data_IF_691265040869
#
_entry.id   IF_691265040869
#
_cell.length_a   1.000
_cell.length_b   1.000
_cell.length_c   1.000
_cell.angle_alpha   90.00
_cell.angle_beta   90.00
_cell.angle_gamma   90.00
#
_symmetry.space_group_name_H-M   'P 1'
#
loop_
_entity.id
_entity.type
_entity.pdbx_description
1 polymer ?
#
# COMPACT_ATOMS: atom_id res chain seq x y z
N UNK A 1 -20.95 -10.33 -0.70
CA UNK A 1 -20.06 -9.23 -1.04
C UNK A 1 -19.49 -9.51 -2.59
N UNK A 2 -18.79 -8.93 -3.21
CA UNK A 2 -18.84 -8.91 -4.81
C UNK A 2 -16.70 -8.78 -4.65
N UNK A 3 -16.52 -10.11 -4.75
CA UNK A 3 -14.52 -10.37 -4.48
C UNK A 3 -14.02 -9.20 -5.38
N UNK A 4 -14.62 -8.29 -6.60
CA UNK A 4 -14.19 -8.05 -7.39
C UNK A 4 -13.94 -6.37 -6.82
N UNK A 5 -12.31 -6.04 -7.22
CA UNK A 5 -12.18 -4.89 -7.64
C UNK A 5 -12.77 -4.26 -8.97
N UNK A 6 -13.57 -2.90 -8.75
CA UNK A 6 -13.95 -2.82 -10.07
C UNK A 6 -14.04 -0.77 -9.20
N UNK A 7 -14.32 0.23 -10.19
CA UNK A 7 -14.43 1.33 -10.41
C UNK A 7 -15.54 1.56 -9.32
N UNK A 8 -14.70 2.82 -8.55
CA UNK A 8 -15.27 3.47 -7.16
C UNK A 8 -15.03 2.52 -6.20
N UNK A 9 -14.64 1.38 -6.01
CA UNK A 9 -14.51 0.11 -5.00
C UNK A 9 -13.04 0.55 -4.21
N UNK A 10 -13.49 0.22 -2.97
CA UNK A 10 -11.91 0.37 -1.58
C UNK A 10 -12.04 -0.57 -0.75
N UNK A 11 -10.89 -0.46 -0.47
CA UNK A 11 -10.80 -1.55 0.63
C UNK A 11 -9.97 -1.20 1.75
N UNK A 12 -9.12 -1.55 2.50
CA UNK A 12 -8.09 -1.21 3.47
C UNK A 12 -7.54 -2.82 3.93
N UNK A 13 -6.26 -2.76 3.54
CA UNK A 13 -5.10 -4.02 4.01
C UNK A 13 -4.40 -3.92 4.59
N UNK A 14 -4.66 -4.62 5.95
CA UNK A 14 -3.25 -4.63 7.61
C UNK A 14 -2.83 -5.51 7.29
N UNK A 15 -1.33 -5.07 7.59
CA UNK A 15 -0.46 -6.13 7.89
C UNK A 15 1.01 -5.56 8.84
N UNK A 16 1.80 -6.54 9.20
CA UNK A 16 2.32 -5.52 10.24
C UNK A 16 4.28 -6.11 9.99
N UNK A 17 5.09 -5.09 10.16
CA UNK A 17 6.65 -5.59 10.09
C UNK A 17 7.16 -5.66 11.35
N UNK A 18 7.83 -6.88 11.37
CA UNK A 18 7.89 -7.44 13.33
C UNK A 18 9.19 -7.25 13.35
N UNK A 19 10.15 -6.93 14.32
CA UNK A 19 11.72 -6.85 14.33
C UNK A 19 11.67 -7.92 15.54
N UNK A 20 11.87 -9.23 15.55
CA UNK A 20 12.13 -10.66 16.29
C UNK A 20 13.44 -10.65 16.55
N UNK A 21 14.58 -9.19 16.28
CA UNK A 21 15.63 -9.51 16.70
C UNK A 21 15.71 -8.81 18.06
N UNK A 22 16.95 -9.16 19.01
CA UNK A 22 17.07 -8.62 20.16
C UNK A 22 17.57 -7.04 19.94
N UNK A 23 18.16 -6.64 19.15
CA UNK A 23 18.50 -4.86 18.64
C UNK A 23 17.72 -4.77 17.68
N UNK A 24 17.74 -3.12 17.60
CA UNK A 24 16.97 -1.84 16.81
C UNK A 24 17.48 -2.11 15.22
N UNK A 25 16.27 -2.14 14.49
CA UNK A 25 16.62 -2.42 13.12
C UNK A 25 16.14 -1.02 12.31
N UNK A 26 16.70 -0.16 10.96
CA UNK A 26 16.57 0.60 10.06
C UNK A 26 15.41 -0.47 9.27
N UNK A 27 14.29 0.16 8.27
CA UNK A 27 13.91 -0.46 7.47
C UNK A 27 13.48 0.71 6.47
N UNK A 28 13.14 0.17 5.54
CA UNK A 28 12.64 0.32 4.05
C UNK A 28 11.21 0.11 3.75
N UNK A 29 10.49 0.61 3.36
CA UNK A 29 8.94 -0.01 2.89
C UNK A 29 8.70 0.70 1.44
N UNK A 30 8.72 -0.05 0.43
CA UNK A 30 8.58 -0.25 -0.75
C UNK A 30 7.05 -0.50 -1.34
N UNK A 31 6.24 -0.07 -1.81
CA UNK A 31 5.56 -0.80 -2.93
C UNK A 31 5.03 -0.57 -4.34
N UNK A 32 5.79 -1.60 -4.94
CA UNK A 32 5.55 -1.61 -6.76
C UNK A 32 4.36 -2.11 -7.22
N UNK A 33 3.47 -0.67 -7.85
CA UNK A 33 2.70 -2.04 -8.65
C UNK A 33 2.73 -2.84 -9.83
N UNK A 34 2.18 -3.58 -10.22
CA UNK A 34 2.96 -4.57 -11.28
C UNK A 34 1.24 -4.80 -12.61
N UNK A 35 0.92 -3.70 -13.04
CA UNK A 35 -0.09 -4.08 -13.75
C UNK A 35 -0.08 -3.50 -15.26
N UNK A 36 -0.81 -4.32 -16.31
CA UNK A 36 -0.92 -4.02 -17.80
C UNK A 36 -1.65 -3.19 -18.01
N UNK A 37 -2.71 -2.74 -17.45
CA UNK A 37 -3.89 -1.99 -17.13
C UNK A 37 -3.62 -0.51 -16.27
N UNK A 38 -3.54 0.51 -16.92
CA UNK A 38 -3.88 1.90 -16.76
C UNK A 38 -4.89 2.10 -15.26
N UNK A 39 -5.27 1.27 -14.54
CA UNK A 39 -6.30 1.79 -13.45
C UNK A 39 -5.71 2.53 -12.83
N UNK A 40 -6.92 3.76 -12.57
CA UNK A 40 -6.55 5.02 -11.55
C UNK A 40 -6.73 4.46 -10.50
N UNK A 41 -5.90 3.20 -9.29
CA UNK A 41 -5.80 2.93 -8.58
C UNK A 41 -4.86 3.82 -7.60
N UNK A 42 -5.55 4.58 -6.40
CA UNK A 42 -4.70 5.59 -5.20
C UNK A 42 -4.78 4.53 -3.98
N UNK A 43 -4.00 5.24 -3.37
CA UNK A 43 -3.66 5.07 -1.98
C UNK A 43 -3.72 6.20 -0.69
N UNK A 44 -3.41 5.26 0.24
CA UNK A 44 -2.98 6.05 1.38
C UNK A 44 -2.18 5.32 2.55
N UNK A 45 -1.57 5.21 3.49
CA UNK A 45 -0.88 4.77 4.55
C UNK A 45 -1.00 5.12 5.85
N UNK A 46 -1.28 4.43 6.56
CA UNK A 46 -1.24 4.32 8.22
C UNK A 46 -0.82 3.80 8.72
N UNK A 47 0.78 3.71 9.78
CA UNK A 47 1.21 3.70 10.73
C UNK A 47 1.43 3.76 11.90
N UNK A 48 0.67 2.67 12.75
CA UNK A 48 0.07 3.06 13.74
C UNK A 48 -0.54 3.73 14.19
N UNK A 49 -1.87 3.42 13.59
CA UNK A 49 -3.20 4.88 13.54
C UNK A 49 -2.22 6.12 12.76
N UNK A 50 -1.52 6.35 12.86
CA UNK A 50 -1.29 7.67 11.85
C UNK A 50 -1.23 7.90 10.68
N UNK A 51 -1.75 8.58 9.68
CA UNK A 51 -1.09 8.93 8.27
C UNK A 51 0.34 9.27 8.16
N UNK A 52 1.25 8.65 7.39
CA UNK A 52 2.27 8.68 7.00
C UNK A 52 2.46 9.01 5.58
N UNK A 53 1.47 7.88 4.85
CA UNK A 53 1.70 8.49 3.10
C UNK A 53 0.13 8.87 3.33
N UNK A 54 -0.18 10.15 2.71
CA UNK A 54 -1.60 10.87 2.18
C UNK A 54 -1.81 11.30 3.59
N UNK A 55 -3.44 11.44 3.56
CA UNK A 55 -4.46 11.66 4.45
C UNK A 55 -5.78 11.88 4.44
N UNK A 56 -6.68 12.51 5.28
CA UNK A 56 -8.55 11.82 5.33
C UNK A 56 -8.50 12.19 4.01
N UNK A 57 -8.10 13.61 3.60
CA UNK A 57 -8.67 13.74 2.36
C UNK A 57 -7.99 13.41 0.98
N UNK A 58 -6.62 13.83 1.02
CA UNK A 58 -5.67 13.46 0.06
C UNK A 58 -5.03 12.08 -0.14
N UNK A 59 -5.40 11.66 -1.10
CA UNK A 59 -4.87 9.94 -2.23
C UNK A 59 -3.82 10.14 -2.71
N UNK A 60 -3.16 8.94 -2.79
CA UNK A 60 -1.57 9.49 -3.91
C UNK A 60 -1.54 8.28 -4.61
N UNK A 61 -0.42 8.28 -5.36
CA UNK A 61 -0.29 7.63 -6.87
C UNK A 61 0.67 5.81 -6.29
N UNK A 62 0.72 5.08 -6.63
CA UNK A 62 1.56 4.01 -6.30
C UNK A 62 3.21 4.44 -6.01
N UNK A 63 3.75 4.86 -6.96
CA UNK A 63 4.58 5.88 -7.00
C UNK A 63 5.13 6.44 -6.17
N UNK A 64 4.18 6.86 -4.73
CA UNK A 64 4.77 7.61 -3.87
C UNK A 64 4.22 7.07 -2.44
N UNK A 65 4.31 5.27 -2.70
CA UNK A 65 4.49 4.45 -1.52
C UNK A 65 5.35 4.12 -1.14
N UNK A 66 6.65 4.80 -0.86
CA UNK A 66 7.69 4.51 -0.32
C UNK A 66 7.94 5.18 1.28
N UNK A 67 8.33 4.57 1.74
CA UNK A 67 8.68 4.88 3.22
C UNK A 67 10.32 4.57 3.09
N UNK A 68 11.16 5.47 4.14
CA UNK A 68 12.48 5.17 4.14
C UNK A 68 13.45 5.37 5.40
N UNK A 69 14.04 4.84 6.18
CA UNK A 69 15.18 5.00 7.27
C UNK A 69 13.80 5.04 8.74
N UNK A 70 13.11 4.35 8.81
CA UNK A 70 12.31 3.86 9.68
C UNK A 70 12.70 2.92 10.88
N UNK A 71 12.73 3.56 11.93
CA UNK A 71 13.40 3.07 12.78
C UNK A 71 12.20 2.17 13.62
N UNK A 72 12.73 0.42 13.86
CA UNK A 72 12.47 -0.27 14.50
C UNK A 72 12.65 -1.05 16.00
N UNK A 73 12.44 -0.87 16.98
CA UNK A 73 13.27 -1.57 18.40
C UNK A 73 13.34 -2.74 18.53
N UNK A 74 13.80 -3.44 19.51
CA UNK A 74 14.15 -4.78 19.38
C UNK A 74 12.69 -5.56 19.93
N UNK A 75 12.54 -6.47 19.57
CA UNK A 75 10.98 -7.56 19.53
C UNK A 75 9.90 -6.15 19.69
N UNK A 76 9.90 -5.60 18.83
CA UNK A 76 8.61 -4.76 18.42
C UNK A 76 8.01 -4.91 17.05
N UNK A 77 6.79 -4.79 16.66
CA UNK A 77 6.24 -4.06 15.62
C UNK A 77 5.62 -2.87 15.37
N UNK A 78 5.76 -2.52 13.82
CA UNK A 78 4.78 -1.46 13.36
C UNK A 78 3.66 -2.01 12.60
N UNK A 79 2.50 -1.43 12.94
CA UNK A 79 0.92 -2.12 12.57
C UNK A 79 0.71 -0.53 10.88
N UNK A 80 0.61 -1.58 10.11
CA UNK A 80 -0.16 -1.06 8.76
C UNK A 80 -1.17 -1.06 8.27
N UNK A 81 -2.30 -0.10 7.88
CA UNK A 81 -3.13 0.46 7.52
C UNK A 81 -3.19 1.10 5.84
N UNK A 82 -3.65 -0.04 4.94
CA UNK A 82 -3.08 0.39 3.40
C UNK A 82 -4.11 0.63 3.14
N UNK A 83 -5.29 1.84 3.43
CA UNK A 83 -6.08 2.12 1.91
C UNK A 83 -6.06 2.25 0.68
N UNK A 84 -7.22 1.55 0.38
CA UNK A 84 -6.82 1.87 -1.53
C UNK A 84 -8.11 2.20 -2.25
N UNK A 85 -8.29 2.81 -3.14
CA UNK A 85 -9.42 2.74 -4.17
C UNK A 85 -9.29 3.01 -5.31
N UNK A 86 -9.94 2.62 -6.27
CA UNK A 86 -10.10 2.85 -7.40
C UNK A 86 -11.20 4.11 -7.76
N UNK A 87 -10.02 4.83 -8.54
CA UNK A 87 -11.21 6.27 -8.30
C UNK A 87 -11.63 6.44 -10.07
N UNK A 88 -12.35 6.74 -10.19
CA UNK A 88 -13.64 6.78 -11.61
C UNK A 88 -12.62 7.54 -12.48
N UNK A 89 -12.51 7.33 -13.81
CA UNK A 89 -11.63 7.45 -14.96
C UNK A 89 -12.38 7.66 -16.41
N UNK A 90 -12.02 8.02 -17.19
CA UNK A 90 -13.21 8.29 -18.31
C UNK A 90 -12.46 6.66 -19.22
N UNK A 91 -11.42 5.99 -19.05
CA UNK A 91 -11.01 4.94 -19.54
C UNK A 91 -11.68 3.73 -18.84
N UNK A 92 -11.81 3.82 -17.45
CA UNK A 92 -12.79 2.91 -16.86
C UNK A 92 -13.51 1.89 -17.51
N UNK A 93 -14.50 2.16 -18.19
CA UNK A 93 -15.42 1.36 -19.14
C UNK A 93 -14.32 0.27 -19.97
N UNK A 94 -13.76 0.83 -20.48
CA UNK A 94 -12.60 -0.40 -21.09
C UNK A 94 -11.50 -1.41 -20.05
N UNK A 95 -11.19 -0.79 -19.18
CA UNK A 95 -10.35 -1.74 -18.13
C UNK A 95 -11.40 -2.40 -17.33
N UNK A 96 -12.47 -1.85 -17.67
CA UNK A 96 -13.30 -2.88 -16.44
C UNK A 96 -13.93 -3.75 -17.05
N UNK A 97 -14.30 -3.92 -18.25
CA UNK A 97 -14.97 -5.00 -19.63
C UNK A 97 -13.52 -5.65 -19.80
N UNK A 98 -12.17 -4.98 -19.85
CA UNK A 98 -11.11 -6.15 -19.97
C UNK A 98 -10.20 -6.62 -19.32
N UNK A 99 -10.62 -6.06 -17.98
CA UNK A 99 -9.80 -6.49 -16.66
C UNK A 99 -10.78 -8.22 -16.74
N UNK A 100 -9.80 -8.96 -17.49
CA UNK A 100 -10.10 -10.46 -17.00
C UNK A 100 -8.60 -11.29 -15.89
N UNK A 101 -7.48 -9.88 -15.36
CA UNK A 101 -6.34 -10.10 -14.85
C UNK A 101 -6.40 -9.90 -13.11
N UNK A 102 -5.47 -9.92 -12.32
CA UNK A 102 -5.28 -10.25 -11.30
C UNK A 102 -4.62 -8.77 -10.90
N UNK A 103 -5.41 -7.70 -10.04
CA UNK A 103 -4.41 -6.42 -9.21
C UNK A 103 -3.69 -7.06 -8.47
N UNK A 104 -2.26 -6.15 -8.14
CA UNK A 104 -1.22 -6.52 -7.93
C UNK A 104 -0.07 -5.79 -7.31
N UNK A 105 -0.77 -5.25 -5.80
CA UNK A 105 0.41 -4.39 -4.95
C UNK A 105 1.56 -5.01 -4.36
N UNK A 106 3.01 -5.10 -5.05
CA UNK A 106 3.73 -5.58 -4.14
C UNK A 106 4.57 -4.96 -3.16
N UNK A 107 4.83 -5.28 -1.90
CA UNK A 107 4.68 -4.35 -0.72
C UNK A 107 6.25 -5.36 -0.82
N UNK A 108 7.61 -4.49 -0.19
CA UNK A 108 8.70 -4.92 -0.34
C UNK A 108 8.91 -4.19 1.31
N UNK A 109 10.16 -5.16 1.49
CA UNK A 109 10.71 -4.63 3.16
C UNK A 109 11.89 -5.14 3.03
N UNK A 110 12.86 -3.88 3.67
CA UNK A 110 14.48 -3.75 3.52
C UNK A 110 14.81 -3.25 4.45
N UNK A 111 16.18 -4.49 5.44
CA UNK A 111 16.11 -3.90 6.61
C UNK A 111 17.82 -3.89 6.28
N UNK A 112 18.03 -2.91 7.90
CA UNK A 112 19.49 -2.73 7.89
C UNK A 112 19.57 -2.61 9.43
N UNK A 113 21.19 -3.37 10.20
CA UNK A 113 21.16 -2.99 11.69
C UNK A 113 21.38 -1.42 11.64
N UNK A 114 21.45 -1.18 13.06
CA UNK A 114 21.66 0.07 13.73
C UNK A 114 23.10 0.26 14.38
#
# INVERSE_FOLDING_TARGET
MTDKIAPGVGNIYKFKVHNQSSFSVKYNLNMLETMQYDVNMKYKLKKNGNYVIGNATTWVEPSQLNLSNLVLSSNSFDNYELEWRWFDSPNDNIVGINMTGNYTLNIKVDFEEI
#
